data_IF_608829439337
#
_entry.id   IF_608829439337
#
_cell.length_a   1.000
_cell.length_b   1.000
_cell.length_c   1.000
_cell.angle_alpha   90.00
_cell.angle_beta   90.00
_cell.angle_gamma   90.00
#
_symmetry.space_group_name_H-M   'P 1'
#
loop_
_entity.id
_entity.type
_entity.pdbx_description
1 polymer ?
#
# COMPACT_ATOMS: atom_id res chain seq x y z
N UNK A 1 6.49 25.60 13.58
CA UNK A 1 7.96 25.98 13.31
C UNK A 1 8.42 24.50 12.45
N UNK A 2 8.60 24.49 11.37
CA UNK A 2 8.93 23.38 10.17
C UNK A 2 10.38 23.12 10.90
N UNK A 3 10.38 21.64 12.08
CA UNK A 3 11.61 21.23 12.25
C UNK A 3 12.42 20.82 11.18
N UNK A 4 13.51 21.49 10.56
CA UNK A 4 14.21 21.54 9.39
C UNK A 4 14.41 20.23 9.44
N UNK A 5 14.52 18.84 8.80
CA UNK A 5 15.28 17.05 9.23
C UNK A 5 16.36 17.93 8.43
N UNK A 6 17.24 17.02 9.88
CA UNK A 6 18.48 16.94 9.14
C UNK A 6 18.78 16.10 8.03
N UNK A 7 19.07 16.29 6.39
CA UNK A 7 19.54 15.74 5.52
C UNK A 7 20.59 14.68 6.01
N UNK A 8 20.27 13.59 5.33
CA UNK A 8 21.40 12.80 5.72
C UNK A 8 21.00 11.84 7.04
N UNK A 9 20.09 11.88 8.35
CA UNK A 9 19.73 11.69 9.65
C UNK A 9 20.02 10.37 9.06
N UNK A 10 20.47 9.20 9.69
CA UNK A 10 20.55 7.60 9.60
C UNK A 10 19.24 6.88 10.33
N UNK A 11 18.61 7.88 11.46
CA UNK A 11 17.66 7.48 12.18
C UNK A 11 16.61 7.45 11.05
N UNK A 12 16.75 8.70 10.85
CA UNK A 12 15.54 8.94 9.44
C UNK A 12 15.18 7.79 8.87
N UNK A 13 16.46 7.82 8.02
CA UNK A 13 16.89 7.04 6.90
C UNK A 13 16.46 5.58 7.11
N UNK A 14 16.57 4.90 7.92
CA UNK A 14 16.09 3.48 8.51
C UNK A 14 15.14 3.47 8.69
N UNK A 15 14.40 4.78 9.35
CA UNK A 15 12.97 4.61 9.65
C UNK A 15 11.97 4.74 8.30
N UNK A 16 12.65 5.61 7.37
CA UNK A 16 11.97 5.70 6.09
C UNK A 16 12.18 4.28 5.36
N UNK A 17 13.25 3.19 5.70
CA UNK A 17 13.56 1.59 4.81
C UNK A 17 12.83 1.08 5.24
N UNK A 18 12.39 1.59 7.07
CA UNK A 18 11.87 -0.05 7.37
C UNK A 18 10.19 0.29 7.33
N UNK A 19 9.71 1.56 7.00
CA UNK A 19 8.72 1.88 6.32
C UNK A 19 8.05 0.72 5.59
N UNK A 20 9.11 0.70 4.18
CA UNK A 20 9.04 0.04 3.10
C UNK A 20 9.37 -1.65 3.14
N UNK A 21 10.33 -2.18 4.27
CA UNK A 21 10.20 -3.48 4.85
C UNK A 21 8.48 -4.11 5.00
N UNK A 22 8.10 -2.91 6.31
CA UNK A 22 6.76 -3.63 6.58
C UNK A 22 5.33 -3.73 5.74
N UNK A 23 5.46 -2.49 4.64
CA UNK A 23 4.70 -2.44 3.70
C UNK A 23 4.72 -3.60 2.33
N UNK A 24 6.15 -3.82 1.79
CA UNK A 24 5.99 -4.84 1.17
C UNK A 24 5.43 -6.51 1.42
N UNK A 25 5.35 -6.36 2.62
CA UNK A 25 4.58 -8.04 2.97
C UNK A 25 3.38 -7.58 2.72
N UNK A 26 2.13 -7.00 2.54
CA UNK A 26 1.09 -6.31 1.76
C UNK A 26 1.27 -6.70 0.20
N UNK A 27 2.49 -6.14 -0.53
CA UNK A 27 2.37 -5.67 -1.85
C UNK A 27 2.38 -7.57 -2.32
N UNK A 28 2.79 -8.47 -1.79
CA UNK A 28 3.65 -10.23 -1.60
C UNK A 28 2.70 -11.11 -1.02
N UNK A 29 2.19 -11.07 0.01
CA UNK A 29 1.45 -11.81 0.71
C UNK A 29 -0.11 -11.78 0.39
N UNK A 30 -0.79 -10.36 0.85
CA UNK A 30 -2.11 -10.05 0.05
C UNK A 30 -2.73 -10.01 -1.15
N UNK A 31 -1.87 -8.94 -2.13
CA UNK A 31 -1.84 -8.80 -2.97
C UNK A 31 -1.60 -10.18 -4.12
N UNK A 32 -0.97 -10.29 -3.93
CA UNK A 32 -0.40 -11.69 -4.97
C UNK A 32 -0.46 -13.23 -4.66
N UNK A 33 0.59 -13.22 -3.41
CA UNK A 33 0.26 -14.71 -3.20
C UNK A 33 -1.09 -15.44 -2.58
N UNK A 34 -1.33 -14.83 -1.64
CA UNK A 34 -2.74 -15.08 -0.51
C UNK A 34 -4.24 -14.77 -1.21
N UNK A 35 -4.43 -13.44 -0.98
CA UNK A 35 -5.72 -13.58 -1.13
C UNK A 35 -6.24 -13.78 -2.77
N UNK A 36 -5.51 -13.57 -4.07
CA UNK A 36 -6.49 -13.85 -5.56
C UNK A 36 -6.78 -15.47 -5.32
N UNK A 37 -5.75 -16.34 -5.14
CA UNK A 37 -6.44 -17.62 -4.91
C UNK A 37 -7.13 -18.23 -3.70
N UNK A 38 -7.33 -17.42 -3.17
CA UNK A 38 -8.40 -17.65 -1.75
C UNK A 38 -9.88 -17.25 -2.34
N UNK A 39 -9.99 -16.44 -2.68
CA UNK A 39 -10.90 -15.33 -3.45
C UNK A 39 -11.24 -16.48 -4.79
N UNK A 40 -10.55 -16.88 -5.43
CA UNK A 40 -10.99 -17.79 -6.22
C UNK A 40 -11.55 -19.12 -5.61
N UNK A 41 -10.91 -19.63 -5.00
CA UNK A 41 -11.62 -20.72 -4.08
C UNK A 41 -12.92 -20.42 -3.70
N UNK A 42 -13.22 -19.68 -2.98
CA UNK A 42 -14.23 -19.28 -1.88
C UNK A 42 -15.87 -19.28 -2.91
N UNK A 43 -15.61 -18.55 -4.36
CA UNK A 43 -16.54 -17.81 -5.50
C UNK A 43 -16.52 -19.10 -6.38
N UNK A 44 -15.78 -19.47 -6.39
CA UNK A 44 -15.54 -20.47 -7.78
C UNK A 44 -17.08 -20.61 -8.38
N UNK A 45 -16.79 -21.06 -9.87
CA UNK A 45 -17.95 -21.00 -10.55
C UNK A 45 -18.94 -20.22 -10.20
N UNK A 46 -19.21 -18.92 -9.13
CA UNK A 46 -20.13 -18.46 -8.83
C UNK A 46 -20.35 -16.66 -9.88
N UNK A 47 -21.07 -16.23 -10.27
CA UNK A 47 -21.41 -14.84 -10.87
C UNK A 47 -21.85 -13.70 -9.74
N UNK A 48 -21.80 -12.72 -9.75
CA UNK A 48 -21.61 -11.62 -9.35
C UNK A 48 -22.54 -10.83 -9.61
N UNK A 49 -23.29 -9.98 -9.37
CA UNK A 49 -23.60 -8.83 -10.63
C UNK A 49 -23.46 -8.43 -11.66
N UNK A 50 -24.24 -9.51 -12.39
CA UNK A 50 -23.62 -9.92 -13.83
C UNK A 50 -22.08 -10.06 -13.91
N UNK A 51 -21.53 -10.54 -13.26
CA UNK A 51 -19.88 -10.55 -13.92
C UNK A 51 -19.04 -12.05 -13.33
N UNK A 52 -18.41 -12.26 -13.56
CA UNK A 52 -17.74 -13.66 -12.95
C UNK A 52 -17.26 -13.13 -12.33
N UNK A 53 -16.60 -13.66 -10.86
CA UNK A 53 -15.87 -13.69 -9.92
C UNK A 53 -14.61 -13.46 -10.23
N UNK A 54 -13.87 -13.67 -11.28
CA UNK A 54 -12.52 -13.44 -11.87
C UNK A 54 -12.52 -11.81 -12.34
N UNK A 55 -13.37 -11.98 -12.85
CA UNK A 55 -13.97 -10.02 -13.94
C UNK A 55 -14.10 -9.24 -12.57
N UNK A 56 -15.20 -9.61 -11.76
CA UNK A 56 -15.23 -8.80 -10.67
C UNK A 56 -13.84 -8.09 -9.59
N UNK A 57 -13.31 -9.38 -9.26
CA UNK A 57 -12.26 -9.05 -8.77
C UNK A 57 -11.30 -8.12 -9.31
N UNK A 58 -10.62 -8.26 -10.81
CA UNK A 58 -9.93 -7.76 -11.61
C UNK A 58 -10.64 -6.70 -11.75
N UNK A 59 -11.82 -5.93 -11.63
CA UNK A 59 -12.78 -4.61 -12.05
C UNK A 59 -12.28 -3.57 -10.68
N UNK A 60 -12.72 -4.38 -9.49
CA UNK A 60 -12.43 -3.85 -8.69
C UNK A 60 -11.13 -3.35 -8.29
N UNK A 61 -10.16 -4.50 -8.34
CA UNK A 61 -8.67 -3.88 -8.38
C UNK A 61 -8.62 -2.77 -9.35
N UNK A 62 -8.98 -2.70 -10.32
CA UNK A 62 -8.52 -1.42 -11.75
C UNK A 62 -9.16 -0.19 -10.98
N UNK A 63 -10.38 -0.19 -10.73
CA UNK A 63 -10.98 0.74 -10.36
C UNK A 63 -10.40 1.20 -8.72
N UNK A 64 -9.77 0.33 -7.69
CA UNK A 64 -8.83 0.64 -6.49
C UNK A 64 -7.48 2.12 -7.30
N UNK A 65 -6.92 1.22 -8.81
CA UNK A 65 -5.85 2.24 -8.55
C UNK A 65 -6.22 3.45 -9.63
N UNK A 66 -7.63 3.33 -10.62
CA UNK A 66 -8.14 4.59 -11.17
C UNK A 66 -8.24 5.51 -9.62
N UNK A 67 -9.07 5.21 -9.09
CA UNK A 67 -9.38 6.07 -7.77
C UNK A 67 -7.49 6.83 -7.45
N UNK A 68 -6.53 5.63 -7.55
CA UNK A 68 -5.35 6.50 -6.91
C UNK A 68 -4.69 7.03 -7.28
N UNK A 69 -4.61 6.78 -8.95
CA UNK A 69 -4.46 8.07 -10.20
C UNK A 69 -4.92 9.16 -10.07
N UNK A 70 -6.02 9.66 -9.81
CA UNK A 70 -6.88 10.46 -9.51
C UNK A 70 -6.56 11.51 -8.32
N UNK A 71 -6.65 10.78 -7.25
CA UNK A 71 -6.36 11.53 -5.87
C UNK A 71 -4.59 11.96 -6.06
N UNK A 72 -4.11 11.13 -5.80
CA UNK A 72 -2.76 11.18 -6.08
C UNK A 72 -1.95 12.45 -6.34
N UNK A 73 -2.28 13.00 -7.17
CA UNK A 73 -1.76 14.71 -7.67
C UNK A 73 -2.34 15.24 -6.83
N UNK A 74 -3.08 15.30 -5.97
CA UNK A 74 -4.31 16.30 -5.23
C UNK A 74 -3.85 16.20 -4.25
N UNK A 75 -3.81 14.98 -3.41
CA UNK A 75 -3.29 14.44 -2.11
C UNK A 75 -1.83 15.30 -1.89
N UNK A 76 -1.45 14.78 -2.83
CA UNK A 76 0.18 14.94 -2.66
C UNK A 76 0.79 17.00 -2.93
N UNK A 77 -0.58 17.43 -3.62
CA UNK A 77 -0.16 19.00 -3.66
C UNK A 77 -0.65 19.68 -2.35
N UNK A 78 -2.04 18.87 -1.75
CA UNK A 78 -2.14 19.73 -0.48
C UNK A 78 -1.15 18.99 0.97
N UNK A 79 -0.35 18.13 1.02
CA UNK A 79 0.42 17.57 1.88
C UNK A 79 1.67 18.13 1.68
N UNK A 80 2.43 18.78 0.57
CA UNK A 80 3.53 19.45 0.08
C UNK A 80 3.35 20.49 0.79
N UNK A 81 2.10 21.77 0.43
CA UNK A 81 1.33 22.87 0.82
C UNK A 81 1.58 23.00 2.74
N UNK A 82 0.94 21.57 2.97
CA UNK A 82 0.79 22.10 4.07
C UNK A 82 1.76 20.88 5.47
N UNK A 83 2.78 20.81 5.14
CA UNK A 83 3.67 19.99 5.19
C UNK A 83 3.07 18.31 6.18
N UNK A 84 2.12 17.97 6.18
CA UNK A 84 1.36 16.89 6.43
C UNK A 84 1.77 15.80 5.50
N UNK A 85 2.34 15.69 4.74
CA UNK A 85 2.92 13.97 4.06
C UNK A 85 2.89 12.87 5.17
N UNK A 86 3.46 12.97 6.54
CA UNK A 86 3.32 11.88 7.20
C UNK A 86 2.14 11.85 7.98
N UNK A 87 1.45 12.81 8.49
CA UNK A 87 -0.10 11.94 8.82
C UNK A 87 -1.16 11.12 7.28
N UNK A 88 -0.91 11.75 6.13
CA UNK A 88 -1.40 11.07 5.21
C UNK A 88 -0.87 9.47 4.81
N UNK A 89 0.37 9.57 4.90
CA UNK A 89 1.16 8.35 4.60
C UNK A 89 0.93 7.36 5.97
N UNK A 90 0.60 7.70 7.57
CA UNK A 90 0.25 7.14 8.55
C UNK A 90 -1.22 6.96 8.29
N UNK A 91 -2.04 7.29 7.65
CA UNK A 91 -3.69 7.72 8.22
C UNK A 91 -4.11 6.64 6.81
N UNK A 92 -3.23 6.37 5.23
CA UNK A 92 -3.77 5.43 4.44
C UNK A 92 -3.45 4.25 4.98
N UNK A 93 -1.97 4.01 5.11
CA UNK A 93 -1.24 2.79 5.52
C UNK A 93 -2.34 2.45 6.99
N UNK A 94 -2.98 3.11 7.85
CA UNK A 94 -4.02 2.78 8.78
C UNK A 94 -5.13 1.82 8.73
N UNK A 95 -5.49 2.99 7.65
CA UNK A 95 -6.80 2.09 6.74
C UNK A 95 -6.32 0.81 5.76
N UNK A 96 -5.10 1.12 5.36
CA UNK A 96 -4.75 -0.59 4.16
C UNK A 96 -4.92 -2.02 5.13
N UNK A 97 -3.85 -1.38 6.56
CA UNK A 97 -3.77 -2.03 7.56
C UNK A 97 -5.13 -2.68 8.01
N UNK A 98 -6.42 -1.80 8.62
CA UNK A 98 -7.59 -1.92 8.96
C UNK A 98 -8.52 -2.93 7.59
N UNK A 99 -8.37 -2.80 6.80
CA UNK A 99 -8.98 -3.16 5.49
C UNK A 99 -8.77 -4.45 5.40
N UNK A 100 -7.14 -4.75 5.56
CA UNK A 100 -6.11 -6.11 5.37
C UNK A 100 -6.57 -6.95 6.93
N UNK A 101 -6.90 -6.21 7.44
CA UNK A 101 -7.34 -7.35 8.93
C UNK A 101 -9.07 -7.81 8.66
N UNK A 102 -9.88 -7.01 8.01
CA UNK A 102 -10.88 -7.60 7.46
C UNK A 102 -11.30 -8.09 6.38
N UNK A 103 -10.21 -8.27 6.04
CA UNK A 103 -10.38 -9.69 5.24
C UNK A 103 -10.64 -11.05 5.32
N UNK A 104 -9.91 -10.91 7.04
CA UNK A 104 -10.02 -12.28 7.96
C UNK A 104 -11.61 -12.62 7.70
N UNK A 105 -12.59 -11.66 7.98
CA UNK A 105 -14.25 -12.31 8.03
C UNK A 105 -14.77 -12.23 6.68
N UNK A 106 -13.94 -12.33 5.81
CA UNK A 106 -14.20 -13.26 4.67
C UNK A 106 -14.04 -14.49 4.18
N UNK A 107 -14.95 -15.47 4.64
CA UNK A 107 -15.11 -16.75 4.89
C UNK A 107 -15.67 -17.37 3.93
N UNK A 108 -16.79 -16.83 3.50
CA UNK A 108 -17.66 -17.40 2.26
C UNK A 108 -18.44 -16.34 1.01
N UNK A 109 -18.74 -17.05 0.14
CA UNK A 109 -18.92 -16.16 -1.03
C UNK A 109 -20.26 -15.15 -0.84
N UNK A 110 -21.18 -15.86 0.00
CA UNK A 110 -22.21 -14.67 0.61
C UNK A 110 -21.70 -13.53 1.09
N UNK A 111 -20.39 -13.63 1.28
CA UNK A 111 -19.49 -12.03 2.22
C UNK A 111 -18.95 -11.10 0.85
N UNK A 112 -19.32 -11.55 -0.42
CA UNK A 112 -18.24 -10.85 -1.16
C UNK A 112 -18.35 -9.38 -1.33
N UNK A 113 -18.90 -8.77 -0.83
CA UNK A 113 -19.05 -6.95 -0.44
C UNK A 113 -18.36 -6.92 0.40
N UNK A 114 -18.32 -7.37 1.54
CA UNK A 114 -17.10 -7.31 2.96
C UNK A 114 -15.57 -7.67 1.86
N UNK A 115 -15.30 -9.10 1.03
CA UNK A 115 -14.36 -8.92 0.23
C UNK A 115 -13.68 -8.35 -0.44
N UNK A 116 -14.01 -7.74 -1.17
CA UNK A 116 -14.04 -7.27 -2.77
C UNK A 116 -13.77 -5.54 -1.78
N UNK A 117 -14.67 -4.94 -1.55
CA UNK A 117 -14.65 -3.69 -0.34
C UNK A 117 -13.25 -3.69 0.02
N UNK A 118 -13.15 -4.73 1.53
CA UNK A 118 -11.54 -4.44 1.86
C UNK A 118 -10.66 -4.49 1.33
N UNK A 119 -11.10 -5.49 0.47
CA UNK A 119 -9.38 -5.29 -1.08
C UNK A 119 -9.18 -4.16 -1.43
N UNK A 120 -10.71 -3.68 -1.73
CA UNK A 120 -10.19 -2.42 -2.49
C UNK A 120 -9.82 -0.88 -1.82
N UNK A 121 -10.29 -0.80 -0.77
CA UNK A 121 -9.66 -0.11 -0.01
C UNK A 121 -8.26 -0.26 1.02
N UNK A 122 -8.23 -1.18 0.37
CA UNK A 122 -6.69 -2.28 1.23
C UNK A 122 -5.79 -1.52 0.26
N UNK A 123 -6.39 -1.79 -1.03
CA UNK A 123 -5.82 -1.46 -2.28
C UNK A 123 -5.17 -0.14 -2.05
N UNK A 124 -5.95 1.02 -2.10
CA UNK A 124 -6.08 1.74 -1.97
C UNK A 124 -5.48 2.51 -1.04
N UNK A 125 -5.12 2.30 0.28
CA UNK A 125 -4.76 2.37 1.44
C UNK A 125 -3.18 2.28 1.38
N UNK A 126 -2.39 1.04 0.60
CA UNK A 126 -1.38 0.85 0.16
C UNK A 126 -1.09 1.69 -1.04
N UNK A 127 -0.88 1.56 -1.71
CA UNK A 127 -0.92 2.72 -3.37
C UNK A 127 -0.47 4.03 -2.92
N UNK A 128 -1.60 4.68 -1.87
CA UNK A 128 -1.49 5.69 -1.70
C UNK A 128 -0.58 5.94 -0.60
N UNK A 129 -0.48 5.29 0.86
CA UNK A 129 0.82 5.44 1.24
C UNK A 129 2.09 5.53 0.45
N UNK A 130 2.25 4.55 -0.77
CA UNK A 130 3.47 4.44 -1.43
C UNK A 130 4.16 5.95 -1.84
N UNK A 131 2.75 6.80 -2.37
CA UNK A 131 2.82 8.07 -3.28
C UNK A 131 3.83 9.08 -1.86
N UNK A 132 3.24 8.85 -0.78
CA UNK A 132 4.10 9.48 0.50
C UNK A 132 5.15 9.42 0.41
N UNK A 133 5.35 7.97 0.83
CA UNK A 133 6.92 6.96 0.71
C UNK A 133 7.53 7.80 0.23
N UNK A 134 7.43 7.81 -1.23
CA UNK A 134 8.50 8.13 -2.23
C UNK A 134 8.70 9.94 -2.24
N UNK A 135 7.33 10.57 -1.98
CA UNK A 135 7.86 12.02 -1.75
C UNK A 135 8.58 12.35 -0.74
N UNK A 136 8.88 11.38 0.41
CA UNK A 136 9.95 11.92 1.48
C UNK A 136 11.66 11.64 0.89
N UNK A 137 12.12 11.01 -0.10
CA UNK A 137 13.07 10.73 -0.30
C UNK A 137 13.91 12.32 -0.62
N UNK A 138 13.29 13.32 -1.25
CA UNK A 138 14.06 14.30 -1.39
C UNK A 138 14.49 15.20 -0.28
N UNK A 139 13.49 14.77 0.37
CA UNK A 139 13.49 15.94 1.80
C UNK A 139 14.47 15.32 3.39
N UNK A 140 14.82 13.73 2.38
CA UNK A 140 15.36 12.58 3.68
C UNK A 140 17.35 12.78 3.48
N UNK A 141 17.13 12.96 2.06
CA UNK A 141 18.86 12.45 1.31
C UNK A 141 18.96 13.89 0.78
N UNK A 142 20.52 14.24 0.62
CA UNK A 142 20.86 14.98 -0.48
C UNK A 142 20.66 14.59 -2.01
N UNK A 143 21.14 15.48 -2.88
CA UNK A 143 20.96 14.86 -4.21
C UNK A 143 22.12 13.34 -4.67
N UNK A 144 23.25 13.81 -4.07
CA UNK A 144 24.57 12.74 -3.78
C UNK A 144 23.92 11.38 -3.34
N UNK A 145 23.21 11.63 -2.57
CA UNK A 145 23.03 10.51 -1.85
C UNK A 145 21.84 9.90 -2.09
N UNK A 146 20.53 10.26 -2.57
CA UNK A 146 19.66 9.92 -2.90
C UNK A 146 19.65 7.93 -3.34
N UNK A 147 20.43 8.12 -4.38
CA UNK A 147 20.29 6.90 -4.91
C UNK A 147 20.40 5.51 -4.25
N UNK A 148 22.10 5.98 -3.29
CA UNK A 148 22.35 4.99 -2.25
C UNK A 148 20.89 5.05 -0.97
N UNK A 149 20.08 5.38 -1.05
CA UNK A 149 19.51 5.54 0.39
C UNK A 149 17.68 4.87 -0.09
N UNK A 150 17.77 5.46 -1.25
CA UNK A 150 16.34 4.77 -2.18
C UNK A 150 16.93 3.04 -2.64
N UNK A 151 18.51 2.56 -2.94
CA UNK A 151 18.67 1.53 -3.26
C UNK A 151 18.67 0.63 -1.43
N UNK A 152 18.75 1.48 -0.71
CA UNK A 152 18.77 1.01 0.89
C UNK A 152 17.29 0.54 1.07
N UNK A 153 16.35 1.42 0.75
CA UNK A 153 14.90 1.44 0.61
C UNK A 153 14.43 -0.19 0.32
N UNK A 154 14.91 -0.13 -1.12
CA UNK A 154 14.28 -1.67 -1.71
C UNK A 154 15.26 -2.77 -1.21
N UNK A 155 16.40 -2.50 -0.87
CA UNK A 155 17.21 -3.66 0.12
C UNK A 155 16.61 -4.29 1.13
N UNK A 156 15.64 -3.62 2.02
CA UNK A 156 14.97 -3.82 3.20
C UNK A 156 13.50 -4.41 2.66
N UNK A 157 12.99 -3.65 1.87
CA UNK A 157 11.42 -4.24 1.11
C UNK A 157 11.71 -5.46 0.53
N UNK A 158 13.23 -5.96 -0.22
CA UNK A 158 13.27 -7.48 -0.63
C UNK A 158 13.23 -8.38 0.88
N UNK A 159 14.30 -7.77 1.94
CA UNK A 159 14.03 -8.50 2.70
C UNK A 159 12.60 -8.65 3.63
N UNK A 160 11.72 -8.04 3.15
CA UNK A 160 10.58 -8.08 3.87
C UNK A 160 9.86 -8.92 2.88
N UNK A 161 10.11 -9.12 1.86
CA UNK A 161 9.51 -10.19 0.97
C UNK A 161 10.23 -11.14 1.31
N UNK A 162 11.14 -11.81 1.45
CA UNK A 162 12.20 -12.94 1.62
C UNK A 162 12.03 -13.57 2.94
N UNK A 163 11.31 -12.64 3.45
CA UNK A 163 10.69 -13.30 5.23
C UNK A 163 9.97 -14.23 5.42
N UNK A 164 8.66 -14.10 4.14
CA UNK A 164 7.50 -14.35 4.00
C UNK A 164 7.60 -15.65 3.87
N UNK A 165 8.78 -16.40 2.49
CA UNK A 165 9.24 -17.31 1.97
C UNK A 165 9.39 -18.32 2.92
N UNK A 166 9.73 -18.33 4.62
CA UNK A 166 10.10 -18.93 5.05
C UNK A 166 9.01 -19.35 6.10
#
# INVERSE_FOLDING_TARGET
>A
MKKLSIKNDLKTINGWALFDWANSAYALTIMVAVFPPYYEAITSGQSFFGFSNTALYSLSISLAYLVVSFQSPILSGIADYGGRKLRFMKFFSTVGAICCMALFFFDSADRIVLGIGASVLAAIGFASSLVFYNSFLPEIATEDKMDSVSAKGFAYGYVGLSLIHI
#
